data_IF_904886384984
#
_entry.id   IF_904886384984
#
_cell.length_a   1.000
_cell.length_b   1.000
_cell.length_c   1.000
_cell.angle_alpha   90.00
_cell.angle_beta   90.00
_cell.angle_gamma   90.00
#
_symmetry.space_group_name_H-M   'P 1'
#
loop_
_entity.id
_entity.type
_entity.pdbx_description
1 polymer ?
#
# COMPACT_ATOMS: atom_id res chain seq x y z
N UNK A 1 -4.44 -7.19 -7.86
CA UNK A 1 -3.50 -6.15 -6.79
C UNK A 1 -4.40 -5.07 -6.37
N UNK A 2 -4.37 -5.20 -5.23
CA UNK A 2 -5.20 -4.03 -4.53
C UNK A 2 -4.22 -2.90 -3.59
N UNK A 3 -3.33 -1.90 -5.02
CA UNK A 3 -2.71 -1.15 -4.72
C UNK A 3 -3.43 -0.30 -5.58
N UNK A 4 -3.10 1.09 -5.10
CA UNK A 4 -3.64 2.39 -5.67
C UNK A 4 -1.95 3.01 -6.30
N UNK A 5 -2.58 3.40 -7.37
CA UNK A 5 -1.14 4.17 -7.80
C UNK A 5 -0.81 6.02 -7.61
N UNK A 6 -2.10 6.27 -7.20
CA UNK A 6 -1.73 7.26 -6.14
C UNK A 6 -3.12 7.51 -5.60
N UNK A 7 -2.87 8.58 -4.28
CA UNK A 7 -3.73 9.04 -3.02
C UNK A 7 -4.33 10.09 -3.68
N UNK A 8 -3.87 10.77 -4.69
CA UNK A 8 -4.08 12.10 -4.82
C UNK A 8 -5.52 12.05 -6.41
N UNK A 9 -6.63 12.15 -5.81
CA UNK A 9 -8.05 12.14 -6.79
C UNK A 9 -7.63 13.68 -7.62
N UNK A 10 -7.07 13.28 -8.83
CA UNK A 10 -7.49 14.14 -9.82
C UNK A 10 -8.14 14.57 -10.26
N UNK A 11 -8.73 15.96 -11.06
CA UNK A 11 -9.72 16.63 -11.27
C UNK A 11 -9.73 15.27 -12.37
N UNK A 12 -11.18 15.04 -13.21
CA UNK A 12 -11.20 14.05 -14.43
C UNK A 12 -12.72 14.05 -14.62
N UNK A 13 -13.25 13.27 -15.73
CA UNK A 13 -14.54 12.68 -15.16
C UNK A 13 -15.23 12.25 -14.59
N UNK A 14 -16.40 12.42 -13.96
CA UNK A 14 -16.93 11.78 -12.67
C UNK A 14 -16.82 10.39 -12.55
N UNK A 15 -16.79 9.37 -14.16
CA UNK A 15 -16.72 8.12 -13.93
C UNK A 15 -14.95 7.97 -13.50
N UNK A 16 -14.23 8.44 -14.18
CA UNK A 16 -13.02 8.45 -13.76
C UNK A 16 -12.58 8.12 -12.29
N UNK A 17 -13.21 9.89 -11.36
CA UNK A 17 -13.30 9.62 -9.78
C UNK A 17 -13.31 8.80 -9.26
N UNK A 18 -14.58 8.63 -9.95
CA UNK A 18 -15.08 7.14 -8.98
C UNK A 18 -14.47 5.91 -9.33
N UNK A 19 -14.03 5.56 -10.21
CA UNK A 19 -12.98 4.40 -10.15
C UNK A 19 -11.87 4.51 -9.94
N UNK A 20 -10.77 5.82 -8.78
CA UNK A 20 -9.96 5.85 -8.66
C UNK A 20 -10.13 5.78 -6.94
N UNK A 21 -11.43 6.41 -6.76
CA UNK A 21 -12.07 6.14 -5.35
C UNK A 21 -12.16 4.87 -4.98
N UNK A 22 -12.78 4.27 -5.87
CA UNK A 22 -12.68 2.86 -5.70
C UNK A 22 -11.88 1.74 -5.01
N UNK A 23 -10.75 2.45 -6.24
CA UNK A 23 -9.23 1.64 -5.85
C UNK A 23 -8.19 1.92 -4.95
N UNK A 24 -8.50 3.48 -4.12
CA UNK A 24 -8.13 3.61 -3.19
C UNK A 24 -9.01 3.09 -1.88
N UNK A 25 -10.16 2.89 -1.72
CA UNK A 25 -10.79 2.13 -0.77
C UNK A 25 -10.96 0.34 -0.54
N UNK A 26 -10.41 0.17 -1.95
CA UNK A 26 -9.54 -1.68 -2.27
C UNK A 26 -8.55 -1.61 -1.79
N UNK A 27 -7.31 -0.37 -1.89
CA UNK A 27 -5.84 -0.93 -1.44
C UNK A 27 -6.18 -0.46 0.05
N UNK A 28 -6.95 0.58 0.74
CA UNK A 28 -6.83 0.57 2.24
C UNK A 28 -7.53 -0.64 2.75
N UNK A 29 -8.56 -1.31 2.66
CA UNK A 29 -9.18 -2.25 2.89
C UNK A 29 -8.15 -3.48 2.85
N UNK A 30 -7.26 -4.01 1.84
CA UNK A 30 -6.43 -4.71 1.63
C UNK A 30 -4.76 -4.28 2.44
N UNK A 31 -4.89 -2.99 2.96
CA UNK A 31 -3.47 -3.45 2.94
C UNK A 31 -2.30 -2.89 2.09
N UNK A 32 -2.99 -2.44 0.97
CA UNK A 32 -2.34 -2.10 -0.35
C UNK A 32 -1.69 -3.31 -0.80
N UNK A 33 -2.07 -4.82 -0.23
CA UNK A 33 -1.82 -5.82 -0.71
C UNK A 33 -0.86 -6.21 -2.20
N UNK A 34 0.52 -6.75 -2.65
CA UNK A 34 0.79 -7.10 -3.98
C UNK A 34 2.15 -7.76 -3.73
N UNK A 35 2.70 -8.16 -4.81
CA UNK A 35 3.75 -8.74 -5.11
C UNK A 35 5.02 -7.87 -5.34
N UNK A 36 4.50 -6.16 -5.93
CA UNK A 36 5.61 -5.68 -5.96
C UNK A 36 5.01 -3.99 -5.20
N UNK A 37 6.55 -3.56 -4.51
CA UNK A 37 6.22 -2.22 -3.49
C UNK A 37 4.93 -1.21 -4.19
N UNK A 38 4.11 -0.61 -3.84
CA UNK A 38 3.49 0.35 -3.90
C UNK A 38 3.79 1.70 -4.51
N UNK A 39 3.59 1.79 -5.37
CA UNK A 39 4.30 3.28 -6.11
C UNK A 39 3.77 4.89 -5.09
N UNK A 40 2.55 4.58 -4.98
CA UNK A 40 2.07 5.93 -3.90
C UNK A 40 2.34 5.50 -2.49
N UNK A 41 3.10 5.83 -1.66
CA UNK A 41 3.80 5.90 -0.36
C UNK A 41 3.80 6.89 0.61
N UNK A 42 3.93 6.75 1.42
CA UNK A 42 3.05 7.50 2.31
C UNK A 42 4.45 7.22 3.77
N UNK A 43 4.71 7.61 4.40
CA UNK A 43 5.55 7.56 5.92
C UNK A 43 4.50 6.92 6.79
N UNK A 44 4.80 5.96 7.20
CA UNK A 44 3.98 4.44 8.15
C UNK A 44 2.63 4.13 8.03
N UNK A 45 3.35 4.19 6.27
CA UNK A 45 2.52 3.12 5.53
C UNK A 45 2.28 1.71 5.57
N UNK A 46 0.69 1.05 5.60
CA UNK A 46 1.06 -0.59 5.33
C UNK A 46 1.11 -1.24 4.22
N UNK A 47 1.90 -1.83 4.06
CA UNK A 47 2.14 -3.08 3.02
C UNK A 47 1.65 -4.37 3.27
N UNK A 48 1.21 -5.36 2.84
CA UNK A 48 1.47 -6.63 2.87
C UNK A 48 2.16 -7.12 1.70
N UNK A 49 3.26 -7.91 1.76
CA UNK A 49 3.63 -7.95 0.82
C UNK A 49 3.86 -9.81 -0.19
N UNK A 50 3.00 -10.26 -0.89
CA UNK A 50 2.80 -11.45 -1.44
C UNK A 50 3.75 -12.06 -2.06
N UNK A 51 4.57 -11.41 -2.19
CA UNK A 51 6.22 -12.29 -3.03
C UNK A 51 6.54 -12.86 -1.93
N UNK A 52 6.13 -12.82 -0.82
CA UNK A 52 6.95 -14.11 0.39
C UNK A 52 5.74 -14.92 0.45
N UNK A 53 5.96 -16.27 1.10
CA UNK A 53 5.36 -17.38 1.90
C UNK A 53 6.13 -17.47 3.09
N UNK A 54 5.23 -17.33 3.93
CA UNK A 54 3.79 -16.71 4.17
C UNK A 54 3.63 -15.02 3.91
N UNK A 55 2.86 -14.68 3.22
CA UNK A 55 2.84 -13.07 3.08
C UNK A 55 3.49 -12.32 4.53
N UNK A 56 4.21 -11.14 4.16
CA UNK A 56 4.73 -10.85 4.89
C UNK A 56 4.47 -9.18 5.14
N UNK A 57 4.15 -8.59 5.98
CA UNK A 57 3.43 -7.25 6.62
C UNK A 57 4.34 -6.36 6.61
N UNK A 58 4.53 -5.20 6.21
CA UNK A 58 5.61 -4.62 5.56
C UNK A 58 5.02 -2.97 6.44
N UNK A 59 6.19 -2.35 7.26
CA UNK A 59 6.13 -1.10 7.49
C UNK A 59 6.65 0.39 6.40
N UNK A 60 6.39 0.58 5.70
CA UNK A 60 7.27 1.92 5.59
C UNK A 60 7.52 3.29 6.75
N UNK A 61 8.84 3.19 6.71
CA UNK A 61 9.69 3.94 7.49
C UNK A 61 9.31 5.28 7.90
N UNK A 62 9.58 6.23 8.94
CA UNK A 62 9.31 7.54 8.46
C UNK A 62 10.26 8.78 8.10
N UNK A 63 11.11 8.10 7.24
CA UNK A 63 11.32 8.54 6.18
C UNK A 63 11.22 9.16 4.75
N UNK A 64 9.71 7.99 4.66
CA UNK A 64 9.42 7.56 3.33
C UNK A 64 10.39 6.60 2.02
N UNK A 65 11.75 5.71 2.66
CA UNK A 65 12.33 5.86 1.79
C UNK A 65 12.73 4.38 1.67
N UNK A 66 11.74 3.25 2.63
CA UNK A 66 12.14 1.46 2.45
C UNK A 66 10.81 0.81 3.46
N UNK A 67 10.75 -0.01 2.93
CA UNK A 67 9.57 -0.70 3.73
C UNK A 67 10.04 -2.06 4.09
N UNK A 68 9.89 -2.11 5.75
CA UNK A 68 10.44 -3.15 6.54
C UNK A 68 9.40 -3.74 7.31
N UNK A 69 9.54 -5.11 7.40
CA UNK A 69 8.81 -6.32 8.19
C UNK A 69 8.38 -5.30 9.09
N UNK A 70 7.40 -5.76 9.60
CA UNK A 70 6.45 -5.40 10.95
C UNK A 70 6.94 -6.14 12.27
N UNK A 71 7.00 -7.41 11.88
CA UNK A 71 7.07 -8.34 12.46
C UNK A 71 8.50 -9.50 12.11
N UNK A 72 9.23 -8.95 12.62
CA UNK A 72 10.60 -9.42 11.86
C UNK A 72 10.80 -10.96 12.94
N UNK A 73 9.91 -11.01 13.93
CA UNK A 73 10.14 -12.05 15.13
C UNK A 73 11.38 -11.57 16.16
N UNK A 74 12.02 -10.20 16.36
CA UNK A 74 12.84 -9.84 16.78
C UNK A 74 12.30 -9.69 18.41
N UNK A 75 13.27 -10.04 19.54
CA UNK A 75 12.78 -9.80 20.61
C UNK A 75 12.68 -8.37 21.07
N UNK A 76 12.11 -7.54 21.24
CA UNK A 76 12.42 -6.15 21.70
C UNK A 76 13.09 -6.49 22.91
#
# INVERSE_FOLDING_TARGET
>A
MSQAPSFVIINDNGAAVRAQINQIVAALRSTSSGAVEPAATAPGMLWLDTSTTPPTLKLRNVADAAFEPLLDGGEY
#
